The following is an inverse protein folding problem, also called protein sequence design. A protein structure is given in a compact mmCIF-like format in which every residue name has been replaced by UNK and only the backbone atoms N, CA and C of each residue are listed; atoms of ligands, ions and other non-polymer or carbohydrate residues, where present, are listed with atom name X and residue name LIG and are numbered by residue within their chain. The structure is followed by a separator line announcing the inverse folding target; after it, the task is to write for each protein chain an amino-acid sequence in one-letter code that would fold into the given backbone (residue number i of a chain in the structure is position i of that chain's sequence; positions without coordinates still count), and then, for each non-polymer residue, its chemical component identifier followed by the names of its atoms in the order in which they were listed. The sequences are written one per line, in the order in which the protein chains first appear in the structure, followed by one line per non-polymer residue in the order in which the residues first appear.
data_IF_728994610171
#
_entry.id   IF_728994610171
#
_cell.length_a   1.000
_cell.length_b   1.000
_cell.length_c   1.000
_cell.angle_alpha   90.00
_cell.angle_beta   90.00
_cell.angle_gamma   90.00
#
_symmetry.space_group_name_H-M   'P 1'
#
loop_
_entity.id
_entity.type
_entity.pdbx_description
1 polymer ?
#
# COMPACT_ATOMS: atom_id res chain seq x y z
N UNK A 1 -19.09 -7.64 -8.10
CA UNK A 1 -18.00 -7.83 -8.45
C UNK A 1 -17.73 -9.86 -8.24
N UNK A 2 -17.26 -10.34 -9.20
CA UNK A 2 -16.65 -12.15 -9.42
C UNK A 2 -15.40 -12.00 -8.38
N UNK A 3 -14.81 -13.35 -8.21
CA UNK A 3 -14.11 -13.42 -6.87
C UNK A 3 -12.49 -12.99 -7.19
N UNK A 4 -12.46 -13.68 -9.18
CA UNK A 4 -11.45 -13.80 -10.31
C UNK A 4 -11.31 -12.30 -10.76
N UNK A 5 -12.46 -11.10 -10.87
CA UNK A 5 -12.09 -10.04 -10.93
C UNK A 5 -11.49 -9.38 -9.75
N UNK A 6 -11.55 -9.50 -8.38
CA UNK A 6 -11.17 -9.38 -7.43
C UNK A 6 -9.65 -9.72 -7.29
N UNK A 7 -9.33 -10.87 -7.52
CA UNK A 7 -7.96 -11.40 -7.57
C UNK A 7 -7.06 -10.50 -8.78
N UNK A 8 -7.55 -10.29 -9.75
CA UNK A 8 -7.02 -9.88 -10.88
C UNK A 8 -6.70 -8.29 -10.50
N UNK A 9 -6.95 -7.48 -10.07
CA UNK A 9 -6.86 -6.08 -9.08
C UNK A 9 -5.92 -6.26 -8.25
N UNK A 10 -6.12 -7.55 -7.46
CA UNK A 10 -4.92 -7.47 -5.91
C UNK A 10 -3.65 -8.16 -6.78
N UNK A 11 -3.55 -8.86 -7.94
CA UNK A 11 -2.60 -9.13 -8.26
C UNK A 11 -2.07 -7.70 -9.37
N UNK A 12 -2.80 -7.02 -9.97
CA UNK A 12 -2.27 -5.86 -10.01
C UNK A 12 -1.96 -4.66 -9.25
N UNK A 13 -2.27 -4.52 -8.12
CA UNK A 13 -2.16 -3.81 -7.14
C UNK A 13 -1.02 -4.27 -6.44
N UNK A 14 -1.03 -5.33 -5.67
CA UNK A 14 0.16 -5.96 -5.12
C UNK A 14 1.19 -6.36 -5.95
N UNK A 15 1.59 -6.93 -7.01
CA UNK A 15 1.95 -7.22 -8.00
C UNK A 15 2.71 -6.24 -8.16
N UNK A 16 2.67 -4.75 -8.72
CA UNK A 16 3.03 -3.85 -9.48
C UNK A 16 3.87 -3.35 -7.69
N UNK A 17 3.94 -3.70 -6.28
CA UNK A 17 4.53 -3.45 -5.13
C UNK A 17 5.80 -4.42 -5.60
N UNK A 18 5.82 -5.79 -5.93
CA UNK A 18 6.83 -6.47 -6.16
C UNK A 18 7.65 -6.44 -7.06
N UNK A 19 6.66 -5.56 -7.72
CA UNK A 19 7.97 -5.16 -9.22
C UNK A 19 8.83 -3.88 -8.65
N UNK A 20 8.15 -3.24 -7.91
CA UNK A 20 8.83 -1.97 -7.39
C UNK A 20 10.06 -2.41 -6.46
N UNK A 21 9.66 -3.29 -5.64
CA UNK A 21 10.51 -3.94 -4.67
C UNK A 21 11.53 -4.43 -5.09
N UNK A 22 11.29 -5.27 -6.28
CA UNK A 22 12.69 -5.73 -7.25
C UNK A 22 13.40 -4.58 -8.26
N UNK A 23 12.59 -3.92 -8.75
CA UNK A 23 13.08 -2.19 -9.43
C UNK A 23 14.30 -1.63 -8.21
N UNK A 24 14.12 -1.44 -7.17
CA UNK A 24 14.79 -0.91 -6.24
C UNK A 24 15.75 -1.82 -5.90
N UNK A 25 15.76 -3.19 -5.59
CA UNK A 25 16.99 -4.03 -5.09
C UNK A 25 17.97 -4.08 -6.83
N UNK A 26 17.72 -4.33 -7.69
CA UNK A 26 18.40 -4.11 -8.76
C UNK A 26 19.24 -3.00 -9.18
N UNK A 27 18.28 -2.06 -9.08
CA UNK A 27 19.32 -0.77 -9.55
C UNK A 27 19.69 0.24 -8.80
N UNK A 28 19.68 0.25 -7.36
CA UNK A 28 20.09 0.68 -6.57
C UNK A 28 21.34 1.29 -5.82
N UNK A 29 21.85 2.16 -6.07
CA UNK A 29 23.49 2.07 -6.07
C UNK A 29 23.34 2.20 -4.10
N UNK A 30 24.42 3.00 -3.25
CA UNK A 30 25.30 3.27 -2.06
C UNK A 30 23.77 3.64 -1.20
N UNK A 31 23.10 2.64 -0.09
CA UNK A 31 22.24 3.56 0.54
C UNK A 31 22.83 4.45 1.10
N UNK A 32 21.70 4.92 1.84
CA UNK A 32 21.62 6.53 3.01
C UNK A 32 21.33 5.48 3.93
N UNK A 33 22.20 5.89 5.07
CA UNK A 33 21.29 5.41 6.80
C UNK A 33 20.38 6.56 6.95
N UNK A 34 19.25 5.85 7.20
CA UNK A 34 18.05 6.89 8.23
C UNK A 34 18.52 6.73 9.56
N UNK A 35 18.30 7.88 10.27
CA UNK A 35 19.01 7.85 11.74
C UNK A 35 17.20 6.98 12.85
N UNK A 36 17.97 6.14 13.76
CA UNK A 36 16.51 6.29 14.71
C UNK A 36 16.25 7.19 15.40
N UNK A 37 14.58 7.35 15.46
CA UNK A 37 14.48 8.79 16.25
C UNK A 37 13.96 8.42 17.58
N UNK A 38 13.74 8.97 17.92
CA UNK A 38 13.42 8.65 19.98
C UNK A 38 12.38 7.79 19.85
N UNK A 39 11.24 8.27 18.66
CA UNK A 39 9.98 7.07 18.41
C UNK A 39 10.24 5.85 18.77
N UNK A 40 11.40 5.09 17.49
CA UNK A 40 11.49 3.98 17.44
C UNK A 40 12.57 3.44 18.63
N UNK A 41 13.45 3.92 19.62
CA UNK A 41 13.93 3.83 20.68
C UNK A 41 13.00 3.57 21.91
N UNK A 42 11.62 3.80 21.69
CA UNK A 42 10.53 3.56 22.35
C UNK A 42 9.73 2.32 22.44
N UNK A 43 10.03 1.54 21.18
CA UNK A 43 9.48 0.17 20.83
C UNK A 43 11.39 -0.65 21.16
N UNK A 44 10.92 -1.50 21.99
CA UNK A 44 12.49 -2.32 22.08
C UNK A 44 12.36 -3.53 21.10
N UNK A 45 13.52 -3.74 20.29
CA UNK A 45 13.74 -4.74 19.21
C UNK A 45 13.44 -5.94 19.78
N UNK A 46 12.43 -6.65 19.05
CA UNK A 46 12.30 -7.61 19.80
C UNK A 46 12.06 -8.94 18.50
N UNK A 47 12.33 -9.93 18.01
CA UNK A 47 12.14 -10.65 16.91
C UNK A 47 10.98 -11.54 16.64
N UNK A 48 9.91 -11.78 17.85
CA UNK A 48 8.72 -12.15 17.88
C UNK A 48 8.14 -11.60 17.28
N UNK A 49 7.80 -9.64 17.22
CA UNK A 49 6.98 -9.10 16.42
C UNK A 49 6.83 -9.56 14.83
N UNK A 50 7.75 -10.16 13.98
CA UNK A 50 7.84 -10.65 12.97
C UNK A 50 6.65 -11.53 12.54
N UNK A 51 5.66 -12.23 13.82
CA UNK A 51 4.11 -13.05 13.35
C UNK A 51 3.44 -12.03 12.94
N UNK A 52 3.22 -10.97 14.19
CA UNK A 52 2.14 -9.92 13.17
C UNK A 52 2.67 -8.77 12.50
N UNK A 53 3.96 -9.05 12.14
CA UNK A 53 4.08 -7.91 10.95
C UNK A 53 3.71 -9.11 9.81
N UNK A 54 4.07 -10.50 9.57
CA UNK A 54 3.77 -11.47 8.63
C UNK A 54 2.06 -11.02 8.56
N UNK A 55 1.37 -11.34 9.43
CA UNK A 55 -0.11 -10.95 9.48
C UNK A 55 -0.35 -9.89 8.30
N UNK A 56 0.73 -8.74 7.86
CA UNK A 56 0.24 -7.88 6.68
C UNK A 56 -0.18 -8.76 5.46
N UNK A 57 0.30 -9.89 5.00
CA UNK A 57 0.24 -10.83 3.93
C UNK A 57 -0.65 -11.85 3.86
N UNK A 58 -1.64 -11.63 4.97
CA UNK A 58 -3.21 -11.95 5.45
C UNK A 58 -4.20 -10.94 5.24
N UNK A 59 -3.97 -9.51 5.40
CA UNK A 59 -4.20 -8.41 5.45
C UNK A 59 -4.43 -7.69 4.30
N UNK A 60 -3.48 -8.07 3.09
CA UNK A 60 -3.69 -7.29 1.67
C UNK A 60 -4.96 -8.42 1.05
N UNK A 61 -4.68 -9.38 0.88
CA UNK A 61 -5.95 -10.36 0.04
C UNK A 61 -7.26 -10.20 0.70
N UNK A 62 -7.30 -10.26 2.50
CA UNK A 62 -8.66 -10.18 3.22
C UNK A 62 -9.48 -8.42 2.37
N UNK A 63 -8.58 -7.77 2.60
CA UNK A 63 -9.34 -5.95 1.56
C UNK A 63 -9.62 -6.25 0.64
N UNK A 64 -9.12 -7.16 0.00
CA UNK A 64 -9.36 -7.21 -1.41
C UNK A 64 -10.50 -8.03 -2.06
N UNK A 65 -10.76 -9.00 -1.05
CA UNK A 65 -12.00 -10.00 -1.04
C UNK A 65 -13.05 -9.46 -0.71
N UNK A 66 -12.79 -8.66 0.57
CA UNK A 66 -14.64 -8.19 1.78
C UNK A 66 -14.36 -6.50 1.13
N UNK A 67 -13.76 -5.61 1.05
CA UNK A 67 -14.42 -4.40 0.55
C UNK A 67 -14.98 -4.50 -0.70
N UNK A 68 -15.91 -3.21 -0.35
CA UNK A 68 -16.90 -3.17 -1.35
C UNK A 68 -16.73 -2.86 -2.43
N UNK A 69 -16.97 -3.57 -3.85
CA UNK A 69 -16.95 -4.08 -4.94
C UNK A 69 -16.32 -2.62 -5.90
N UNK A 70 -17.02 -1.50 -5.53
CA UNK A 70 -16.75 -0.36 -6.32
C UNK A 70 -15.46 0.66 -5.70
N UNK A 71 -14.77 -0.28 -4.77
CA UNK A 71 -13.41 0.29 -3.65
C UNK A 71 -12.34 -0.25 -4.53
N UNK A 72 -12.50 -1.39 -5.30
CA UNK A 72 -11.72 -2.79 -5.09
C UNK A 72 -10.61 -1.36 -6.52
N UNK A 73 -10.98 -0.74 -7.41
CA UNK A 73 -10.51 -0.71 -8.63
C UNK A 73 -9.60 0.68 -7.87
N UNK A 74 -10.62 1.34 -7.04
CA UNK A 74 -9.36 2.38 -6.68
C UNK A 74 -8.28 2.25 -5.80
N UNK A 75 -8.28 1.05 -4.90
CA UNK A 75 -7.67 0.46 -3.93
C UNK A 75 -6.16 -0.04 -4.65
N UNK A 76 -6.90 -0.73 -5.70
CA UNK A 76 -5.27 -1.04 -6.49
C UNK A 76 -4.99 -0.52 -7.62
N UNK A 77 -5.21 0.93 -8.37
CA UNK A 77 -4.93 2.28 -8.47
C UNK A 77 -3.43 2.94 -7.22
N UNK A 78 -4.34 3.20 -6.42
CA UNK A 78 -3.38 4.32 -5.31
C UNK A 78 -2.36 3.41 -4.90
N UNK A 79 -2.27 1.63 -5.05
CA UNK A 79 -1.70 0.76 -4.53
C UNK A 79 -0.29 1.07 -5.56
N UNK A 80 -0.59 0.79 -7.07
CA UNK A 80 0.02 0.88 -8.26
C UNK A 80 0.83 2.47 -8.07
N UNK A 81 0.03 3.67 -7.22
CA UNK A 81 0.76 4.80 -7.95
C UNK A 81 1.78 4.42 -6.27
N UNK A 82 1.73 4.24 -4.94
CA UNK A 82 2.41 3.86 -4.45
C UNK A 82 3.36 3.50 -4.82
N UNK A 83 3.69 1.88 -4.93
CA UNK A 83 4.46 1.24 -5.93
C UNK A 83 5.17 2.13 -6.94
N UNK A 84 4.92 2.82 -7.85
CA UNK A 84 5.52 3.97 -8.91
C UNK A 84 6.64 4.84 -8.00
N UNK A 85 5.51 5.55 -7.30
CA UNK A 85 6.60 6.50 -6.94
C UNK A 85 7.93 6.62 -5.48
N UNK A 86 7.33 5.01 -5.01
CA UNK A 86 8.76 4.46 -4.24
C UNK A 86 9.98 3.59 -4.52
N UNK A 87 9.03 3.03 -6.33
CA UNK A 87 10.26 2.55 -7.13
C UNK A 87 11.55 3.64 -7.83
N UNK A 88 10.75 5.01 -7.94
CA UNK A 88 11.29 6.04 -8.30
C UNK A 88 12.49 6.61 -6.80
N UNK A 89 11.73 6.66 -6.14
CA UNK A 89 12.86 7.12 -4.83
C UNK A 89 13.52 5.93 -4.03
N UNK A 90 13.43 4.80 -4.26
CA UNK A 90 14.13 3.69 -3.86
C UNK A 90 15.68 3.76 -5.27
N UNK A 91 15.14 3.86 -6.27
CA UNK A 91 16.47 4.30 -7.30
C UNK A 91 17.21 5.70 -7.20
N UNK A 92 16.26 6.33 -7.09
CA UNK A 92 17.20 8.07 -6.82
C UNK A 92 18.20 8.04 -5.50
N UNK A 93 17.58 7.70 -4.41
CA UNK A 93 17.45 8.00 -3.12
C UNK A 93 17.27 6.99 -2.44
N UNK A 94 18.62 5.62 -2.59
CA UNK A 94 18.15 4.25 -1.76
C UNK A 94 18.63 4.48 -0.58
N UNK A 95 17.70 3.80 0.70
CA UNK A 95 17.84 4.28 1.97
C UNK A 95 17.80 2.91 2.67
N UNK A 96 18.51 2.68 3.92
CA UNK A 96 18.64 1.63 4.78
C UNK A 96 18.58 2.06 6.36
N UNK A 97 18.93 1.24 7.32
CA UNK A 97 18.87 1.46 8.44
C UNK A 97 19.68 0.34 9.14
N UNK A 98 19.50 1.15 10.38
CA UNK A 98 20.63 0.20 11.51
C UNK A 98 19.92 -1.15 11.96
N UNK A 99 20.29 -2.38 11.43
CA UNK A 99 19.40 -3.54 11.66
C UNK A 99 20.22 -4.36 12.95
N UNK A 100 19.67 -4.57 14.29
CA UNK A 100 20.21 -5.14 15.10
C UNK A 100 20.36 -6.68 15.26
N UNK A 101 21.39 -6.82 15.94
CA UNK A 101 22.01 -8.52 16.08
C UNK A 101 20.63 -9.21 16.38
N UNK A 102 20.30 -10.53 15.30
CA UNK A 102 19.05 -11.42 16.20
C UNK A 102 19.74 -11.99 16.90
N UNK A 103 19.19 -12.20 18.48
CA UNK A 103 19.57 -13.10 19.75
C UNK A 103 19.26 -14.34 19.20
N UNK A 104 20.32 -15.51 19.45
CA UNK A 104 20.31 -16.82 18.39
C UNK A 104 19.39 -17.73 19.53
N UNK A 105 18.30 -18.35 19.40
CA UNK A 105 17.08 -18.97 19.92
C UNK A 105 16.48 -18.12 20.18
N UNK A 106 15.70 -17.13 19.90
CA UNK A 106 14.36 -15.74 20.21
C UNK A 106 13.63 -16.47 19.24
N UNK A 107 12.29 -16.54 19.84
CA UNK A 107 11.28 -16.89 19.50
C UNK A 107 11.13 -15.63 18.28
N UNK A 108 10.57 -16.38 16.91
CA UNK A 108 10.61 -15.92 15.75
C UNK A 108 11.99 -15.29 15.23
N UNK A 109 13.08 -15.59 15.77
CA UNK A 109 14.10 -15.48 14.95
C UNK A 109 14.63 -15.96 13.64
N UNK A 110 14.49 -17.07 13.59
CA UNK A 110 14.84 -17.98 12.21
C UNK A 110 13.45 -17.27 11.01
N UNK A 111 12.34 -17.00 11.33
CA UNK A 111 11.28 -16.85 10.49
C UNK A 111 12.01 -15.19 9.95
N UNK A 112 11.97 -14.42 11.28
CA UNK A 112 13.07 -12.98 10.96
C UNK A 112 14.26 -13.08 9.89
N UNK A 113 15.36 -13.75 10.44
CA UNK A 113 16.53 -14.18 9.25
C UNK A 113 16.26 -14.68 7.96
N UNK A 114 15.05 -15.29 7.93
CA UNK A 114 14.43 -15.81 6.25
C UNK A 114 13.93 -14.49 5.85
N UNK A 115 12.52 -13.50 6.40
CA UNK A 115 12.20 -12.47 6.16
C UNK A 115 13.50 -11.53 5.34
N UNK A 116 14.51 -11.38 6.53
CA UNK A 116 15.34 -10.63 6.11
C UNK A 116 16.40 -10.88 4.57
N UNK A 117 16.67 -12.08 4.66
CA UNK A 117 17.47 -12.87 3.52
C UNK A 117 16.12 -12.26 1.59
N UNK A 118 15.43 -12.70 2.36
CA UNK A 118 14.36 -12.09 1.23
C UNK A 118 14.02 -11.06 0.61
N UNK A 119 14.24 -9.60 1.74
CA UNK A 119 13.85 -8.11 1.70
C UNK A 119 14.91 -7.51 0.96
N UNK A 120 14.84 -6.40 0.56
CA UNK A 120 16.19 -5.80 0.09
C UNK A 120 16.29 -4.62 1.13
N UNK A 121 17.70 -4.73 1.73
CA UNK A 121 18.19 -4.27 2.64
C UNK A 121 18.14 -2.74 2.14
N UNK A 122 18.04 -2.18 0.78
CA UNK A 122 17.95 -0.78 0.38
C UNK A 122 16.71 0.26 0.14
N UNK A 123 15.22 -0.42 0.16
CA UNK A 123 14.20 -0.41 -0.06
C UNK A 123 13.22 0.72 0.80
N UNK A 124 14.11 1.27 1.87
CA UNK A 124 13.44 1.81 3.32
C UNK A 124 12.24 2.53 3.52
N UNK A 125 12.77 3.83 2.51
CA UNK A 125 11.92 5.12 2.21
C UNK A 125 11.76 5.38 1.12
N UNK A 126 10.15 5.15 1.00
CA UNK A 126 9.22 5.12 1.46
C UNK A 126 8.80 3.73 1.78
N UNK A 127 8.25 3.88 3.08
CA UNK A 127 7.53 2.71 3.89
C UNK A 127 6.43 1.96 2.75
N UNK A 128 6.63 1.12 1.78
CA UNK A 128 5.33 0.27 0.96
C UNK A 128 4.36 -0.68 2.16
N UNK A 129 5.07 -1.37 3.28
CA UNK A 129 4.00 -1.57 4.43
C UNK A 129 3.14 -0.54 4.86
N UNK A 130 3.96 0.74 5.33
CA UNK A 130 2.90 1.81 5.64
C UNK A 130 2.05 1.81 5.05
N UNK A 131 2.30 2.19 3.53
CA UNK A 131 1.43 3.14 2.73
C UNK A 131 0.01 1.76 2.76
N UNK A 132 0.59 0.46 2.04
CA UNK A 132 -0.50 -0.56 1.61
C UNK A 132 -1.02 -0.70 2.93
N UNK A 133 -0.62 -0.92 4.12
CA UNK A 133 -1.46 -1.37 5.35
C UNK A 133 -2.68 -0.10 5.84
N UNK A 134 -2.26 1.37 5.88
CA UNK A 134 -3.46 2.28 5.78
C UNK A 134 -3.99 2.58 4.94
N UNK A 135 -3.80 1.51 3.49
CA UNK A 135 -4.98 1.69 2.15
C UNK A 135 -6.17 0.47 2.64
N UNK A 136 -5.22 -0.64 2.98
CA UNK A 136 -6.10 -1.80 3.38
C UNK A 136 -7.13 -1.27 4.29
N UNK A 137 -6.59 -0.92 5.66
CA UNK A 137 -7.89 -0.64 7.06
C UNK A 137 -8.65 -0.14 6.53
N UNK A 138 -8.23 1.35 5.65
CA UNK A 138 -9.26 1.98 5.39
C UNK A 138 -10.45 1.89 4.39
N UNK A 139 -10.06 0.88 3.31
CA UNK A 139 -10.49 -0.39 2.49
C UNK A 139 -11.43 -1.08 3.07
N UNK A 140 -11.09 -1.60 4.76
CA UNK A 140 -11.91 -2.13 5.59
C UNK A 140 -12.70 -1.47 6.04
N UNK A 141 -12.37 -0.55 6.50
CA UNK A 141 -13.41 0.28 7.69
C UNK A 141 -14.29 1.00 6.61
N UNK A 142 -16.03 0.67 7.67
CA UNK A 142 -17.31 0.79 6.76
C UNK A 142 -18.54 1.55 7.78
N UNK A 143 -19.04 2.30 7.86
CA UNK A 143 -20.12 3.05 9.26
C UNK A 143 -20.73 1.55 9.53
N UNK A 144 -21.39 0.51 8.28
CA UNK A 144 -22.21 -0.43 8.55
C UNK A 144 -21.21 -1.35 9.42
N UNK A 145 -20.38 -1.71 9.54
CA UNK A 145 -19.62 -2.86 10.03
C UNK A 145 -18.19 -2.23 11.45
N UNK A 146 -18.96 -1.24 12.26
CA UNK A 146 -18.03 -0.55 12.77
C UNK A 146 -16.66 -1.41 13.96
N UNK A 147 -17.39 -2.47 14.39
CA UNK A 147 -16.15 -3.60 15.41
C UNK A 147 -15.16 -4.10 14.10
N UNK A 148 -16.30 -4.60 12.94
CA UNK A 148 -14.83 -5.07 11.79
C UNK A 148 -13.73 -3.34 11.56
N UNK A 149 -14.44 -2.32 11.58
CA UNK A 149 -13.17 -1.00 11.04
C UNK A 149 -12.56 -1.14 12.42
N UNK A 150 -12.90 -1.01 13.66
CA UNK A 150 -11.62 -1.18 14.90
C UNK A 150 -11.13 -1.99 14.93
N UNK A 151 -11.34 -3.03 14.44
CA UNK A 151 -10.32 -4.36 14.17
C UNK A 151 -8.94 -4.06 13.50
N UNK A 152 -9.31 -3.60 12.30
CA UNK A 152 -8.81 -3.42 11.59
C UNK A 152 -7.51 -1.89 11.21
N UNK A 153 -8.68 -1.50 12.04
CA UNK A 153 -7.51 0.07 12.92
C UNK A 153 -6.38 -0.31 13.56
N UNK A 154 -6.88 -1.63 15.03
CA UNK A 154 -6.13 -2.06 15.64
C UNK A 154 -5.08 -2.78 14.52
N UNK A 155 -5.68 -4.03 14.16
CA UNK A 155 -4.46 -4.10 13.47
C UNK A 155 -3.53 -3.81 12.61
N UNK A 156 -3.83 -2.62 11.95
CA UNK A 156 -2.89 -1.99 11.40
C UNK A 156 -1.81 -0.79 11.93
N UNK A 157 -2.45 -0.58 13.25
CA UNK A 157 -1.66 -0.16 13.98
C UNK A 157 -0.21 -1.02 15.04
N UNK A 158 -1.27 -2.56 15.32
CA UNK A 158 0.00 -3.39 15.44
C UNK A 158 1.12 -4.06 14.15
N UNK A 159 0.34 -4.20 13.47
CA UNK A 159 1.76 -4.47 12.23
C UNK A 159 2.71 -2.92 12.27
N UNK A 160 1.99 -1.64 12.20
CA UNK A 160 3.09 -0.64 12.30
C UNK A 160 4.20 -0.73 13.50
N UNK A 161 3.47 -0.64 14.12
CA UNK A 161 4.31 -1.25 15.53
C UNK A 161 5.23 -2.63 15.58
N UNK A 162 4.74 -3.49 14.93
CA UNK A 162 5.48 -5.13 14.87
C UNK A 162 6.61 -4.77 13.67
N UNK A 163 6.69 -3.80 12.75
CA UNK A 163 7.71 -3.26 11.54
C UNK A 163 8.55 -2.81 12.12
N UNK A 164 8.33 -1.87 13.47
CA UNK A 164 9.30 -0.54 13.93
C UNK A 164 10.20 -2.15 14.68
N UNK A 165 9.19 -2.81 15.39
CA UNK A 165 9.38 -3.77 16.84
C UNK A 165 10.79 -4.59 16.18
N UNK A 166 10.78 -5.29 15.20
CA UNK A 166 11.44 -5.98 14.60
C UNK A 166 12.71 -4.96 13.60
N UNK A 167 12.82 -3.74 13.63
CA UNK A 167 13.34 -2.80 12.83
C UNK A 167 13.59 -3.04 11.18
N UNK A 168 12.29 -3.24 10.47
CA UNK A 168 12.12 -3.34 9.55
C UNK A 168 11.78 -2.31 8.56
N UNK A 169 11.13 -0.73 9.41
CA UNK A 169 11.15 0.04 9.10
C UNK A 169 11.08 1.21 10.18
N UNK A 170 11.61 2.54 9.97
CA UNK A 170 11.17 3.32 11.36
C UNK A 170 10.48 4.07 11.55
N UNK A 171 9.91 4.56 12.48
CA UNK A 171 8.78 5.41 12.26
C UNK A 171 8.69 6.75 10.98
N UNK A 172 10.18 7.24 10.89
CA UNK A 172 10.25 8.16 10.11
C UNK A 172 9.34 7.77 8.23
N UNK A 173 10.02 6.38 7.86
CA UNK A 173 9.57 6.03 6.56
C UNK A 173 8.34 4.96 6.76
N UNK A 174 8.24 4.56 7.76
CA UNK A 174 6.61 4.36 8.11
C UNK A 174 5.49 5.23 7.95
N UNK A 175 5.86 6.40 8.32
CA UNK A 175 4.79 7.52 8.78
C UNK A 175 5.34 8.21 6.76
N UNK A 176 6.30 8.49 6.04
CA UNK A 176 6.40 8.25 4.84
C UNK A 176 5.48 7.41 4.09
N UNK A 177 5.41 6.14 4.37
CA UNK A 177 4.90 5.32 3.56
C UNK A 177 3.35 5.99 3.97
N UNK A 178 3.00 6.08 4.94
CA UNK A 178 1.26 6.18 5.27
C UNK A 178 1.01 7.50 4.65
N UNK A 179 1.71 8.92 4.32
CA UNK A 179 1.47 9.67 3.74
C UNK A 179 1.61 9.76 2.73
N UNK A 180 2.27 8.74 1.55
CA UNK A 180 2.12 8.32 0.53
C UNK A 180 1.02 7.75 0.33
N UNK A 181 0.27 6.59 1.25
CA UNK A 181 -0.73 5.96 1.00
C UNK A 181 -2.11 6.87 1.46
N UNK A 182 -1.85 7.91 1.72
CA UNK A 182 -3.47 9.06 2.17
C UNK A 182 -3.04 9.67 0.57
N UNK A 183 -2.26 10.38 -0.28
CA UNK A 183 -1.54 11.17 -0.82
C UNK A 183 -2.33 11.01 -2.09
N UNK A 184 -1.94 8.94 -2.46
CA UNK A 184 -2.31 8.47 -3.17
C UNK A 184 -3.85 7.88 -3.46
N UNK A 185 -4.27 7.56 -2.24
CA UNK A 185 -5.79 7.04 -2.29
C UNK A 185 -6.46 8.40 -2.42
N UNK A 186 -6.30 9.89 -1.90
CA UNK A 186 -6.65 11.21 -1.91
C UNK A 186 -7.25 11.20 -3.61
N UNK A 187 -5.43 11.22 -4.43
CA UNK A 187 -5.48 11.47 -6.11
C UNK A 187 -6.43 10.61 -6.61
N UNK A 188 -6.48 9.50 -6.63
CA UNK A 188 -7.05 8.46 -7.15
C UNK A 188 -8.63 8.32 -7.11
N UNK A 189 -8.82 9.35 -6.18
CA UNK A 189 -10.52 9.00 -5.36
C UNK A 189 -11.15 10.62 -6.16
N UNK A 190 -10.09 11.47 -6.27
CA UNK A 190 -10.32 12.91 -6.63
C UNK A 190 -10.19 13.21 -7.84
N UNK A 191 -9.14 12.06 -8.82
CA UNK A 191 -9.48 12.18 -10.24
C UNK A 191 -10.49 10.94 -10.73
N UNK A 192 -11.42 9.63 -10.15
CA UNK A 192 -12.51 9.45 -9.99
C UNK A 192 -13.64 10.25 -10.09
N UNK A 193 -13.90 10.56 -9.05
CA UNK A 193 -14.79 12.30 -8.78
C UNK A 193 -15.03 12.99 -10.40
N UNK A 194 -13.83 13.48 -10.72
CA UNK A 194 -13.66 14.63 -11.76
C UNK A 194 -14.40 13.91 -13.34
N UNK A 195 -13.85 12.42 -13.18
CA UNK A 195 -14.16 11.76 -14.68
C UNK A 195 -15.70 11.36 -14.13
N UNK A 196 -16.19 10.93 -13.05
CA UNK A 196 -17.72 10.49 -12.90
C UNK A 196 -18.79 11.86 -13.16
N UNK A 197 -18.07 13.45 -12.89
CA UNK A 197 -18.55 14.46 -13.30
C UNK A 197 -18.59 15.02 -14.80
N UNK A 198 -17.56 14.36 -15.12
CA UNK A 198 -17.42 14.77 -16.89
C UNK A 198 -18.61 13.53 -17.64
N UNK A 199 -18.64 12.75 -17.41
CA UNK A 199 -19.59 12.04 -17.65
C UNK A 199 -20.65 12.10 -17.21
N UNK A 200 -21.33 13.00 -16.20
CA UNK A 200 -22.86 13.42 -15.67
C UNK A 200 -23.02 14.91 -16.29
N UNK A 201 -22.10 15.44 -16.93
CA UNK A 201 -22.12 17.00 -17.55
C UNK A 201 -23.17 17.14 -18.46
N UNK A 202 -23.97 18.34 -18.28
CA UNK A 202 -25.21 18.68 -19.44
C UNK A 202 -24.46 18.74 -20.88
N UNK A 203 -22.80 19.02 -20.77
CA UNK A 203 -22.50 19.23 -22.20
C UNK A 203 -22.40 18.14 -22.63
N UNK A 204 -21.63 16.84 -21.94
CA UNK A 204 -21.82 15.37 -22.71
C UNK A 204 -23.04 15.19 -23.10
N UNK A 205 -23.91 15.11 -22.93
CA UNK A 205 -25.61 14.38 -22.64
C UNK A 205 -25.71 15.43 -23.86
N UNK A 206 -25.44 16.99 -24.00
CA UNK A 206 -26.12 17.34 -25.10
C UNK A 206 -25.36 17.05 -26.81
N UNK A 207 -23.92 16.65 -26.82
CA UNK A 207 -23.11 15.96 -27.89
C UNK A 207 -23.67 15.11 -28.19
N UNK A 208 -23.75 13.63 -26.88
CA UNK A 208 -24.45 12.73 -27.18
C UNK A 208 -25.91 12.57 -28.02
N UNK A 209 -26.46 13.36 -27.68
CA UNK A 209 -28.01 13.99 -28.44
C UNK A 209 -28.16 13.99 -29.56
N UNK A 210 -26.96 15.03 -30.06
CA UNK A 210 -26.88 15.95 -30.80
C UNK A 210 -26.16 14.94 -31.81
N UNK A 211 -25.28 13.97 -31.25
CA UNK A 211 -24.83 12.89 -32.70
C UNK A 211 -25.64 11.60 -32.88
N UNK A 212 -26.77 11.70 -31.87
CA UNK A 212 -27.64 10.89 -32.25
C UNK A 212 -28.54 11.07 -33.09
N UNK A 213 -29.15 12.83 -33.43
CA UNK A 213 -29.89 12.90 -34.01
C UNK A 213 -29.54 13.41 -35.56
N UNK A 214 -27.82 13.50 -35.35
CA UNK A 214 -27.46 13.33 -37.08
C UNK A 214 -27.00 12.08 -37.48
N UNK A 215 -27.30 10.93 -36.94
CA UNK A 215 -27.08 9.67 -37.46
C UNK A 215 -28.53 9.51 -37.97
N UNK A 216 -29.89 9.51 -37.10
CA UNK A 216 -30.96 9.30 -37.48
C UNK A 216 -31.36 10.88 -38.86
N UNK A 217 -30.75 11.86 -39.16
CA UNK A 217 -30.86 12.43 -40.31
C UNK A 217 -30.09 11.90 -41.80
N UNK A 218 -29.61 10.94 -41.36
CA UNK A 218 -28.18 10.22 -42.38
C UNK A 218 -29.25 9.03 -42.93
N UNK A 219 -29.75 8.54 -42.20
CA UNK A 219 -30.19 7.49 -42.56
C UNK A 219 -32.10 8.01 -43.13
N UNK A 220 -32.27 8.94 -43.11
CA UNK A 220 -33.56 9.67 -43.86
C UNK A 220 -33.35 9.70 -45.60
#
# INVERSE_FOLDING_TARGET
MPVLARLRFMLLGWGAVGVAYTTGRVLSGTPTLLPETALDRLIPFNPAGVWLYLSFFLLVPLAFLTTDAARVPRLARAMQLCAVVSAVIFVLWPTTLHYPPIPSGAAGASLLDGLIASDSAQNCFPSLHGALTLLCVAALCSRRRPVASVLAVLWGFGIGWSVIQTRRHLAIDLGAGMLLGCASGWLVAHLSRLRDRRATSPAASSNAKAAFETELESES
#
